data_IF_090873559789
#
_entry.id   IF_090873559789
#
_cell.length_a   1.000
_cell.length_b   1.000
_cell.length_c   1.000
_cell.angle_alpha   90.00
_cell.angle_beta   90.00
_cell.angle_gamma   90.00
#
_symmetry.space_group_name_H-M   'P 1'
#
loop_
_entity.id
_entity.type
_entity.pdbx_description
1 polymer ?
#
# COMPACT_ATOMS: atom_id res chain seq x y z
N UNK A 1 46.53 1.78 -14.31
CA UNK A 1 46.03 2.79 -13.70
C UNK A 1 44.12 2.34 -14.36
N UNK A 2 43.43 0.71 -14.35
CA UNK A 2 42.11 0.96 -14.86
C UNK A 2 41.21 0.03 -14.40
N UNK A 3 40.98 0.46 -13.02
CA UNK A 3 40.01 -0.24 -12.19
C UNK A 3 39.36 -1.03 -12.10
N UNK A 4 38.87 -2.16 -12.09
CA UNK A 4 37.97 -3.14 -12.42
C UNK A 4 36.64 -2.80 -12.25
N UNK A 5 35.60 -2.53 -13.27
CA UNK A 5 34.11 -2.42 -13.25
C UNK A 5 34.05 -3.75 -12.47
N UNK A 6 33.20 -3.54 -11.49
CA UNK A 6 32.50 -5.18 -10.23
C UNK A 6 31.69 -5.12 -11.39
N UNK A 7 31.58 -7.05 -11.73
CA UNK A 7 30.51 -7.56 -12.13
C UNK A 7 28.97 -7.30 -11.07
N UNK A 8 27.87 -6.85 -11.54
CA UNK A 8 26.87 -7.24 -11.21
C UNK A 8 26.45 -8.07 -10.09
N UNK A 9 26.28 -7.23 -8.83
CA UNK A 9 25.08 -7.99 -7.76
C UNK A 9 23.95 -8.51 -8.33
N UNK A 10 23.84 -10.07 -8.81
CA UNK A 10 22.73 -10.83 -9.03
C UNK A 10 21.85 -10.20 -8.34
N UNK A 11 20.76 -10.00 -8.77
CA UNK A 11 19.30 -9.95 -8.68
C UNK A 11 18.94 -10.43 -7.47
N UNK A 12 19.07 -10.32 -6.52
CA UNK A 12 18.57 -11.02 -4.95
C UNK A 12 17.03 -11.77 -4.98
N UNK A 13 17.50 -12.92 -4.57
CA UNK A 13 16.00 -13.85 -4.47
C UNK A 13 14.91 -12.97 -3.43
N UNK A 14 14.58 -12.39 -4.34
CA UNK A 14 13.25 -11.78 -3.22
C UNK A 14 12.36 -12.92 -3.70
N UNK A 15 12.05 -14.11 -2.23
CA UNK A 15 10.93 -14.86 -1.56
C UNK A 15 10.19 -13.77 -1.54
N UNK A 16 8.74 -13.98 -2.29
CA UNK A 16 7.67 -13.33 -2.30
C UNK A 16 7.01 -12.10 -1.31
N UNK A 17 7.66 -11.76 -1.06
CA UNK A 17 7.19 -10.42 -0.06
C UNK A 17 6.79 -9.58 -0.39
N UNK A 18 5.40 -9.24 -1.06
CA UNK A 18 5.01 -8.24 -1.35
C UNK A 18 5.35 -7.18 -0.23
N UNK A 19 5.39 -5.80 -0.70
CA UNK A 19 5.73 -4.33 0.06
C UNK A 19 3.93 -4.57 1.20
N UNK A 20 4.48 -4.05 2.48
CA UNK A 20 3.16 -3.70 3.17
C UNK A 20 3.17 -2.27 3.46
N UNK A 21 1.84 -1.32 2.98
CA UNK A 21 1.60 -0.32 3.56
C UNK A 21 0.66 -0.11 4.27
N UNK A 22 0.98 0.92 5.39
CA UNK A 22 -0.11 1.29 6.65
C UNK A 22 -0.82 2.48 6.30
N UNK A 23 -1.93 3.00 5.95
CA UNK A 23 -2.87 4.06 5.89
C UNK A 23 -3.51 4.49 7.32
N UNK A 24 -3.54 5.48 7.49
CA UNK A 24 -5.01 6.11 7.85
C UNK A 24 -5.52 6.98 7.29
N UNK A 25 -7.08 6.14 7.43
CA UNK A 25 -8.13 6.67 6.77
C UNK A 25 -9.28 6.83 7.43
N UNK A 26 -9.67 8.41 7.59
CA UNK A 26 -10.97 9.14 8.44
C UNK A 26 -12.12 8.30 8.13
N UNK A 27 -12.31 6.87 8.84
CA UNK A 27 -13.83 5.86 8.83
C UNK A 27 -14.92 6.49 9.96
N UNK A 28 -15.62 6.60 9.70
CA UNK A 28 -16.59 6.99 10.58
C UNK A 28 -17.64 5.68 10.86
N UNK A 29 -17.53 5.20 9.87
CA UNK A 29 -19.45 3.79 9.92
C UNK A 29 -18.56 3.04 9.05
N UNK A 30 -19.49 1.82 8.66
CA UNK A 30 -19.13 0.54 7.84
C UNK A 30 -19.19 0.89 6.95
N UNK A 31 -20.05 1.81 6.16
CA UNK A 31 -20.49 2.47 5.11
C UNK A 31 -18.98 3.50 4.61
N UNK A 32 -18.21 3.68 5.52
CA UNK A 32 -16.85 4.58 4.91
C UNK A 32 -15.52 3.35 5.19
N UNK A 33 -15.93 2.39 5.67
CA UNK A 33 -15.17 1.00 5.39
C UNK A 33 -15.39 0.30 3.80
N UNK A 34 -16.33 -0.17 3.76
CA UNK A 34 -16.84 -0.31 2.27
C UNK A 34 -16.46 -0.04 1.19
N UNK A 35 -16.94 1.27 1.62
CA UNK A 35 -15.93 2.31 0.09
C UNK A 35 -14.38 2.43 0.37
N UNK A 36 -13.65 2.20 1.21
CA UNK A 36 -12.61 1.97 1.07
C UNK A 36 -12.25 0.45 0.35
N UNK A 37 -13.19 -0.65 1.00
CA UNK A 37 -12.81 -1.87 0.33
C UNK A 37 -13.17 -2.14 -1.14
N UNK A 38 -14.34 -1.13 -1.76
CA UNK A 38 -14.43 -1.03 -3.24
C UNK A 38 -13.45 -0.34 -4.15
N UNK A 39 -13.00 0.49 -3.37
CA UNK A 39 -11.87 1.48 -4.49
C UNK A 39 -10.84 0.63 -4.79
N UNK A 40 -10.45 -0.05 -3.79
CA UNK A 40 -9.18 -1.28 -3.41
C UNK A 40 -9.56 -2.34 -3.86
N UNK A 41 -10.56 -2.95 -4.58
CA UNK A 41 -11.40 -4.47 -5.15
C UNK A 41 -11.30 -4.10 -6.74
N UNK A 42 -11.51 -2.35 -6.81
CA UNK A 42 -11.27 -1.67 -8.30
C UNK A 42 -10.04 -1.53 -9.06
N UNK A 43 -9.07 -1.42 -8.26
CA UNK A 43 -7.44 -1.42 -8.25
C UNK A 43 -6.92 -3.01 -8.76
N UNK A 44 -7.20 -3.41 -7.91
CA UNK A 44 -7.23 -5.11 -8.20
C UNK A 44 -5.02 -5.00 -7.64
N UNK A 45 -5.35 -6.81 -7.65
CA UNK A 45 -3.56 -6.77 -6.96
C UNK A 45 -3.03 -6.58 -5.48
N UNK A 46 -4.30 -6.00 -4.86
CA UNK A 46 -4.22 -5.49 -3.64
C UNK A 46 -4.63 -6.88 -2.60
N UNK A 47 -4.15 -7.12 -1.39
CA UNK A 47 -4.50 -7.82 -0.26
C UNK A 47 -4.36 -6.72 1.01
N UNK A 48 -5.67 -6.26 1.79
CA UNK A 48 -5.72 -5.61 2.46
C UNK A 48 -6.37 -6.28 3.26
N UNK A 49 -6.48 -5.32 4.99
CA UNK A 49 -7.15 -5.51 6.21
C UNK A 49 -7.39 -3.80 6.64
N UNK A 50 -8.51 -4.49 6.80
CA UNK A 50 -9.46 -2.80 7.73
C UNK A 50 -9.73 -2.97 9.29
N UNK A 51 -9.36 -2.21 9.49
CA UNK A 51 -9.15 -1.99 11.28
C UNK A 51 -9.97 -0.18 11.11
N UNK A 52 -11.39 -0.26 11.49
CA UNK A 52 -12.53 0.73 11.66
C UNK A 52 -12.19 1.21 12.45
N UNK A 53 -11.90 0.77 14.11
CA UNK A 53 -11.95 1.81 15.42
C UNK A 53 -10.35 2.07 15.10
N UNK A 54 -9.68 1.82 14.40
CA UNK A 54 -7.93 2.30 14.62
C UNK A 54 -7.93 3.20 13.09
N UNK A 55 -9.08 3.21 12.48
CA UNK A 55 -9.30 4.25 10.94
C UNK A 55 -7.84 4.07 10.57
N UNK A 56 -7.52 2.78 10.36
CA UNK A 56 -5.94 1.82 9.85
C UNK A 56 -6.56 0.94 8.77
N UNK A 57 -5.52 1.27 7.59
CA UNK A 57 -5.90 -0.01 6.13
C UNK A 57 -4.50 -0.25 5.83
N UNK A 58 -4.48 -1.62 6.26
CA UNK A 58 -2.98 -2.05 5.77
C UNK A 58 -3.19 -2.91 4.51
N UNK A 59 -2.39 -2.47 3.61
CA UNK A 59 -2.47 -2.91 2.19
C UNK A 59 -1.00 -3.80 1.80
N UNK A 60 -1.12 -5.04 1.16
CA UNK A 60 0.15 -5.79 0.62
C UNK A 60 -0.02 -5.98 -0.89
N UNK A 61 0.82 -4.85 -1.67
CA UNK A 61 0.79 -4.69 -2.84
C UNK A 61 1.89 -4.38 -3.47
N UNK A 62 2.16 -4.50 -4.94
CA UNK A 62 3.33 -4.46 -5.68
C UNK A 62 3.07 -2.76 -6.38
N UNK A 63 1.61 -2.32 -6.10
CA UNK A 63 1.53 -1.11 -6.31
C UNK A 63 2.45 0.10 -5.62
N UNK A 64 2.38 0.79 -6.40
CA UNK A 64 3.49 2.42 -5.82
C UNK A 64 2.24 2.75 -4.45
N UNK A 65 2.72 3.62 -3.95
CA UNK A 65 2.47 4.22 -2.76
C UNK A 65 1.82 5.40 -3.03
N UNK A 66 1.94 5.99 -4.12
CA UNK A 66 1.39 7.25 -4.67
C UNK A 66 -0.13 6.58 -5.43
N UNK A 67 -0.26 5.45 -6.49
CA UNK A 67 -1.18 4.82 -6.86
C UNK A 67 -2.15 4.45 -5.32
N UNK A 68 -1.83 3.78 -4.39
CA UNK A 68 -2.36 3.37 -3.17
C UNK A 68 -3.39 4.71 -2.75
N UNK A 69 -2.31 5.63 -2.92
CA UNK A 69 -2.99 6.98 -1.91
C UNK A 69 -3.82 7.54 -2.78
N UNK A 70 -3.85 8.11 -4.23
CA UNK A 70 -5.06 8.29 -5.52
C UNK A 70 -5.95 7.21 -5.17
N UNK A 71 -5.78 6.01 -5.20
CA UNK A 71 -7.10 5.29 -4.94
C UNK A 71 -7.68 5.31 -3.43
N UNK A 72 -6.95 5.31 -2.50
CA UNK A 72 -7.93 5.78 -1.30
C UNK A 72 -8.85 7.22 -1.49
N UNK A 73 -7.97 8.03 -1.91
CA UNK A 73 -8.45 8.95 -1.91
C UNK A 73 -9.61 9.59 -2.67
N UNK A 74 -9.95 8.42 -3.57
CA UNK A 74 -10.92 8.32 -4.40
C UNK A 74 -12.61 8.48 -3.64
N UNK A 75 -12.01 7.79 -1.92
CA UNK A 75 -12.96 7.78 -1.20
C UNK A 75 -13.44 9.07 -0.41
N UNK A 76 -12.59 10.20 -1.00
CA UNK A 76 -13.20 11.67 -0.16
C UNK A 76 -13.10 11.79 1.29
N UNK A 77 -11.96 11.30 1.58
CA UNK A 77 -11.64 10.79 2.93
C UNK A 77 -9.93 11.00 3.36
N UNK A 78 -10.46 11.58 4.30
CA UNK A 78 -8.57 12.46 4.51
C UNK A 78 -7.84 10.55 4.68
N UNK A 79 -6.95 10.54 4.12
CA UNK A 79 -5.53 9.66 3.97
C UNK A 79 -4.37 10.30 4.02
N UNK A 80 -3.82 9.64 4.88
CA UNK A 80 -2.55 9.63 5.66
C UNK A 80 -1.05 8.65 5.28
N UNK A 81 -0.22 8.54 5.32
CA UNK A 81 0.59 7.92 5.32
C UNK A 81 1.51 8.02 6.30
N UNK A 82 1.80 7.10 6.95
CA UNK A 82 2.50 7.36 8.40
C UNK A 82 3.88 6.69 8.24
N UNK A 83 4.12 5.61 7.07
CA UNK A 83 5.30 5.50 6.63
C UNK A 83 5.27 3.44 6.19
N UNK A 84 6.21 3.07 5.91
CA UNK A 84 6.11 1.58 5.35
C UNK A 84 7.24 1.11 6.62
N UNK A 85 6.33 -0.25 7.06
CA UNK A 85 6.78 -0.47 8.21
C UNK A 85 7.69 -1.95 8.01
#
# INVERSE_FOLDING_TARGET
MQSGGGVTNATAITSSVMPKHEFSVDMTCEGCSNAVTQVLNELGGVQFDIDLPNKKVCINSEHSVDTLLETLGKTGKAVSYPGSK
#
